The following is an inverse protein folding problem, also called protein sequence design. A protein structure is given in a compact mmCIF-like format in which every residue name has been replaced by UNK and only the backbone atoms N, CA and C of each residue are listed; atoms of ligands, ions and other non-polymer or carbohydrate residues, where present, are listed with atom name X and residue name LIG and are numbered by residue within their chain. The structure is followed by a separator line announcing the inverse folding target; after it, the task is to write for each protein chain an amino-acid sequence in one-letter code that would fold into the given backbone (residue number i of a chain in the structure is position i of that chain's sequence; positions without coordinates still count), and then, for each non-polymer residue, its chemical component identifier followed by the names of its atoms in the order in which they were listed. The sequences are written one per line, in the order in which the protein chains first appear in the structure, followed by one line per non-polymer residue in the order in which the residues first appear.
data_IF_305497697932
#
_entry.id   IF_305497697932
#
_cell.length_a   1.000
_cell.length_b   1.000
_cell.length_c   1.000
_cell.angle_alpha   90.00
_cell.angle_beta   90.00
_cell.angle_gamma   90.00
#
_symmetry.space_group_name_H-M   'P 1'
#
loop_
_entity.id
_entity.type
_entity.pdbx_description
1 polymer ?
#
# COMPACT_ATOMS: atom_id res chain seq x y z
N UNK A 1 -11.73 2.20 -2.60
CA UNK A 1 -11.89 2.48 -1.24
C UNK A 1 -13.49 3.01 -0.26
N UNK A 2 -14.08 2.53 -1.14
CA UNK A 2 -15.51 2.57 -0.46
C UNK A 2 -15.79 1.80 0.47
N UNK A 3 -15.07 0.86 1.39
CA UNK A 3 -15.01 0.93 2.81
C UNK A 3 -14.83 1.90 3.94
N UNK A 4 -13.49 2.56 3.64
CA UNK A 4 -12.82 3.72 3.75
C UNK A 4 -13.64 4.41 4.37
N UNK A 5 -14.38 4.83 3.53
CA UNK A 5 -15.53 6.36 3.98
C UNK A 5 -17.23 5.44 3.90
N UNK A 6 -16.69 3.98 4.06
CA UNK A 6 -18.58 4.08 5.20
C UNK A 6 -19.26 3.32 3.51
N UNK A 7 -19.29 3.07 2.56
CA UNK A 7 -19.38 2.76 1.39
C UNK A 7 -19.73 1.49 0.88
N UNK A 8 -20.63 0.94 0.27
CA UNK A 8 -20.37 -0.61 -0.13
C UNK A 8 -19.81 -0.45 -1.53
N UNK A 9 -20.49 0.17 -2.42
CA UNK A 9 -19.24 0.57 -3.53
C UNK A 9 -19.34 2.04 -4.16
N UNK A 10 -18.47 2.08 -4.88
CA UNK A 10 -18.56 4.06 -5.87
C UNK A 10 -19.21 3.92 -7.27
N UNK A 11 -19.35 4.76 -7.57
CA UNK A 11 -20.48 4.39 -9.01
C UNK A 11 -19.84 5.99 -9.71
N UNK A 12 -19.59 6.12 -10.65
CA UNK A 12 -19.14 6.89 -11.73
C UNK A 12 -19.98 6.49 -12.53
N UNK A 13 -20.41 7.66 -13.85
CA UNK A 13 -20.81 7.42 -14.74
C UNK A 13 -20.08 7.43 -15.91
N UNK A 14 -20.29 6.65 -16.87
CA UNK A 14 -19.96 7.26 -18.40
C UNK A 14 -20.15 8.34 -18.81
N UNK A 15 -18.80 9.11 -19.49
CA UNK A 15 -19.02 10.65 -19.89
C UNK A 15 -18.13 10.76 -20.63
N UNK A 16 -17.99 11.70 -21.64
CA UNK A 16 -16.92 12.38 -22.66
C UNK A 16 -15.25 12.20 -22.01
N UNK A 17 -15.44 12.14 -21.00
CA UNK A 17 -14.31 12.47 -20.13
C UNK A 17 -13.17 10.58 -20.45
N UNK A 18 -14.15 9.82 -19.77
CA UNK A 18 -14.02 8.42 -19.98
C UNK A 18 -13.56 8.25 -21.47
N UNK A 19 -14.24 8.42 -22.81
CA UNK A 19 -13.75 8.25 -23.91
C UNK A 19 -12.49 9.02 -24.12
N UNK A 20 -12.34 10.20 -23.62
CA UNK A 20 -10.66 11.11 -23.62
C UNK A 20 -9.64 10.07 -23.39
N UNK A 21 -10.10 9.43 -22.44
CA UNK A 21 -9.10 8.67 -21.59
C UNK A 21 -8.85 7.33 -21.98
N UNK A 22 -10.00 6.54 -22.73
CA UNK A 22 -9.84 5.44 -23.73
C UNK A 22 -9.15 5.47 -25.00
N UNK A 23 -9.52 6.74 -25.99
CA UNK A 23 -8.50 7.48 -26.68
C UNK A 23 -6.77 7.16 -26.42
N UNK A 24 -6.76 8.12 -25.44
CA UNK A 24 -5.33 8.52 -24.96
C UNK A 24 -4.67 7.20 -24.60
N UNK A 25 -5.48 5.96 -23.98
CA UNK A 25 -4.71 4.95 -23.61
C UNK A 25 -5.08 3.77 -25.08
N UNK A 26 -5.28 3.95 -25.99
CA UNK A 26 -4.78 3.47 -26.95
C UNK A 26 -5.63 2.48 -27.13
N UNK A 27 -6.94 2.83 -26.91
CA UNK A 27 -8.33 1.85 -27.62
C UNK A 27 -8.03 2.35 -29.26
N UNK A 28 -8.85 1.25 -29.25
CA UNK A 28 -9.31 1.62 -30.88
C UNK A 28 -10.36 2.10 -31.30
N UNK A 29 -11.21 2.72 -32.36
CA UNK A 29 -12.14 3.65 -32.56
C UNK A 29 -13.79 2.91 -32.38
N UNK A 30 -13.39 1.55 -32.90
CA UNK A 30 -14.77 0.80 -32.72
C UNK A 30 -15.01 0.48 -31.38
N UNK A 31 -13.79 0.19 -30.61
CA UNK A 31 -14.12 -0.23 -28.73
C UNK A 31 -15.00 1.29 -28.22
N UNK A 32 -13.97 2.23 -28.85
CA UNK A 32 -14.86 3.78 -28.06
C UNK A 32 -16.47 3.74 -28.75
N UNK A 33 -16.52 3.87 -30.00
CA UNK A 33 -17.48 3.48 -30.29
C UNK A 33 -18.71 3.18 -29.55
N UNK A 34 -18.77 2.03 -29.26
CA UNK A 34 -19.30 0.81 -28.73
C UNK A 34 -19.70 1.52 -27.20
N UNK A 35 -18.76 1.50 -26.66
CA UNK A 35 -18.79 2.31 -25.01
C UNK A 35 -19.67 3.34 -24.64
N UNK A 36 -19.55 3.99 -25.98
CA UNK A 36 -20.34 5.48 -26.32
C UNK A 36 -22.22 4.99 -26.10
N UNK A 37 -22.20 4.16 -27.58
CA UNK A 37 -23.32 3.38 -27.32
C UNK A 37 -23.97 2.75 -26.86
N UNK A 38 -23.49 1.74 -25.92
CA UNK A 38 -24.09 0.67 -24.96
C UNK A 38 -23.90 1.37 -23.58
N UNK A 39 -23.38 2.59 -23.71
CA UNK A 39 -23.57 3.15 -22.40
C UNK A 39 -24.90 4.26 -22.17
N UNK A 40 -25.10 4.66 -23.29
CA UNK A 40 -26.17 5.56 -23.81
C UNK A 40 -27.66 4.75 -23.81
N UNK A 41 -27.52 3.36 -24.33
CA UNK A 41 -28.42 2.72 -24.23
C UNK A 41 -29.12 1.71 -23.43
N UNK A 42 -27.88 1.73 -22.29
CA UNK A 42 -28.18 0.88 -21.10
C UNK A 42 -28.79 2.37 -19.86
N UNK A 43 -28.26 3.40 -19.80
CA UNK A 43 -28.60 4.54 -19.15
C UNK A 43 -27.89 4.67 -18.21
N UNK A 44 -26.53 4.36 -18.55
CA UNK A 44 -25.29 4.08 -18.10
C UNK A 44 -24.63 5.45 -18.06
N UNK A 45 -24.87 6.74 -19.16
CA UNK A 45 -24.74 7.60 -19.18
C UNK A 45 -24.84 8.87 -18.44
N UNK A 46 -23.68 9.40 -17.76
CA UNK A 46 -23.77 10.87 -17.01
C UNK A 46 -24.76 11.54 -17.52
N UNK A 47 -26.31 11.24 -16.69
CA UNK A 47 -27.42 12.19 -16.75
C UNK A 47 -27.55 13.71 -16.00
N UNK A 48 -28.76 14.36 -16.13
CA UNK A 48 -29.09 15.30 -15.22
C UNK A 48 -30.79 14.17 -14.81
N UNK A 49 -30.98 14.56 -13.08
CA UNK A 49 -32.38 14.80 -13.29
C UNK A 49 -32.30 13.31 -12.37
N UNK A 50 -31.42 12.62 -11.96
CA UNK A 50 -31.56 11.44 -11.21
C UNK A 50 -31.65 12.32 -9.68
N UNK A 51 -32.40 10.93 -9.02
CA UNK A 51 -33.23 11.70 -7.74
C UNK A 51 -32.62 10.51 -6.27
N UNK A 52 -31.44 10.70 -5.68
CA UNK A 52 -30.68 10.21 -5.08
C UNK A 52 -31.59 10.09 -3.27
N UNK A 53 -30.94 9.05 -2.57
CA UNK A 53 -31.99 9.45 -1.08
C UNK A 53 -31.14 10.17 -0.19
N UNK A 54 -29.74 10.86 -0.47
CA UNK A 54 -28.73 11.84 0.08
C UNK A 54 -27.85 12.57 -1.09
N UNK A 55 -27.52 13.54 -0.60
CA UNK A 55 -26.60 14.30 -1.87
C UNK A 55 -25.92 15.32 -0.97
N UNK A 56 -24.64 14.89 -1.32
CA UNK A 56 -23.18 16.10 -1.18
C UNK A 56 -22.35 16.85 -1.87
N UNK A 57 -22.11 18.27 -1.57
CA UNK A 57 -22.14 19.45 -2.55
C UNK A 57 -20.52 19.75 -1.68
N UNK A 58 -19.33 19.84 -2.33
CA UNK A 58 -18.40 19.93 -2.46
C UNK A 58 -17.45 21.08 -2.98
N UNK A 59 -17.16 22.16 -2.41
CA UNK A 59 -16.14 22.90 -3.34
C UNK A 59 -14.92 22.83 -3.62
N UNK A 60 -14.39 22.50 -4.62
CA UNK A 60 -13.35 21.75 -5.03
C UNK A 60 -11.96 23.26 -4.26
N UNK A 61 -12.84 24.56 -4.76
CA UNK A 61 -11.54 25.34 -3.79
C UNK A 61 -11.31 25.32 -2.71
N UNK A 62 -12.08 24.77 -2.45
CA UNK A 62 -12.02 24.80 -0.44
C UNK A 62 -10.97 23.47 0.09
N UNK A 63 -10.55 23.05 -1.08
CA UNK A 63 -9.58 21.48 -1.11
C UNK A 63 -8.05 22.07 -0.83
N UNK A 64 -7.86 21.81 0.23
CA UNK A 64 -6.39 22.35 0.86
C UNK A 64 -5.66 20.61 0.98
N UNK A 65 -4.04 21.14 0.60
CA UNK A 65 -2.96 20.00 0.48
C UNK A 65 -3.19 19.62 1.63
N UNK A 66 -3.15 18.18 1.67
CA UNK A 66 -3.32 17.14 3.00
C UNK A 66 -2.47 15.66 2.67
N UNK A 67 -2.04 15.22 4.08
CA UNK A 67 -2.10 13.92 4.21
C UNK A 67 -3.37 12.94 5.21
N UNK A 68 -2.96 11.88 5.18
CA UNK A 68 -3.80 10.87 6.26
C UNK A 68 -2.83 9.53 6.56
N UNK A 69 -3.44 9.90 8.08
CA UNK A 69 -2.86 9.23 8.94
C UNK A 69 -2.86 9.70 10.72
N UNK A 70 -2.07 9.10 11.45
CA UNK A 70 -1.23 7.84 11.30
C UNK A 70 -2.09 6.12 11.57
N UNK A 71 -3.48 6.21 11.36
CA UNK A 71 -3.44 4.70 11.17
C UNK A 71 -4.94 4.22 10.23
N UNK A 72 -5.53 5.41 9.74
CA UNK A 72 -6.45 5.22 9.31
C UNK A 72 -6.57 6.02 7.54
N UNK A 73 -7.59 5.66 6.36
CA UNK A 73 -7.09 6.44 5.53
C UNK A 73 -7.99 7.71 4.96
N UNK A 74 -8.81 7.57 6.79
CA UNK A 74 -10.11 8.73 6.26
C UNK A 74 -9.28 9.70 7.27
N UNK A 75 -8.52 9.56 8.20
CA UNK A 75 -8.12 10.30 9.47
C UNK A 75 -7.21 11.96 8.76
N UNK A 76 -7.72 12.54 8.08
CA UNK A 76 -7.40 13.23 6.93
C UNK A 76 -6.79 14.93 8.13
N UNK A 77 -5.50 14.61 7.65
CA UNK A 77 -4.50 15.97 8.29
C UNK A 77 -3.85 16.85 6.91
N UNK A 78 -4.16 18.41 7.88
CA UNK A 78 -3.54 19.45 6.76
C UNK A 78 -2.33 19.26 6.72
N UNK A 79 -1.73 19.70 5.52
CA UNK A 79 -0.02 19.68 5.24
C UNK A 79 0.63 20.74 6.33
N UNK A 80 -0.09 21.78 6.51
CA UNK A 80 0.47 22.80 7.50
C UNK A 80 0.57 22.09 8.52
N UNK A 81 -0.52 21.17 9.12
CA UNK A 81 -0.45 20.75 10.78
C UNK A 81 0.14 19.45 10.96
N UNK A 82 0.92 18.99 9.97
CA UNK A 82 1.10 17.46 9.68
C UNK A 82 2.32 17.56 10.65
N UNK A 83 3.37 18.41 11.25
CA UNK A 83 4.63 18.26 12.32
C UNK A 83 3.70 18.30 13.59
N UNK A 84 2.75 19.76 13.79
CA UNK A 84 2.20 19.57 15.52
C UNK A 84 0.96 18.58 15.54
N UNK A 85 0.91 18.11 14.26
CA UNK A 85 -0.23 16.92 14.14
C UNK A 85 0.34 15.28 14.78
N UNK A 86 1.54 15.75 14.37
CA UNK A 86 1.94 13.98 14.66
C UNK A 86 2.32 14.48 16.17
N UNK A 87 3.57 15.15 16.74
CA UNK A 87 3.58 15.53 18.09
C UNK A 87 2.74 15.27 18.76
N UNK A 88 1.12 15.60 18.43
CA UNK A 88 0.12 15.22 19.13
C UNK A 88 0.17 13.66 19.36
N UNK A 89 -0.14 13.16 18.10
CA UNK A 89 0.02 11.71 17.96
C UNK A 89 0.51 10.73 18.78
N UNK A 90 1.84 11.25 18.66
CA UNK A 90 3.09 10.73 19.46
C UNK A 90 3.00 10.78 20.58
N UNK A 91 2.52 11.55 21.46
CA UNK A 91 2.01 11.74 23.08
C UNK A 91 0.77 10.75 23.57
N UNK A 92 0.09 10.89 22.74
CA UNK A 92 -1.04 10.36 22.93
C UNK A 92 -0.72 8.90 22.95
N UNK A 93 -0.10 8.50 22.11
CA UNK A 93 0.27 7.02 21.74
C UNK A 93 1.11 5.91 22.60
N UNK A 94 2.38 6.91 22.49
CA UNK A 94 3.34 6.96 23.50
C UNK A 94 3.53 6.92 24.88
N UNK A 95 2.78 7.48 25.39
CA UNK A 95 2.55 8.53 26.35
C UNK A 95 4.07 8.89 27.31
N UNK A 96 4.51 9.20 26.52
CA UNK A 96 6.27 9.93 26.74
C UNK A 96 6.00 11.75 25.81
N UNK A 97 7.25 12.61 26.70
CA UNK A 97 6.78 13.98 26.39
C UNK A 97 7.70 14.38 25.61
N UNK A 98 8.97 13.38 25.80
CA UNK A 98 9.95 13.67 24.83
C UNK A 98 10.50 12.62 24.10
N UNK A 99 11.23 12.81 23.16
CA UNK A 99 11.41 11.39 21.66
C UNK A 99 12.43 10.38 22.05
N UNK A 100 12.52 9.87 21.78
CA UNK A 100 13.87 8.69 22.57
C UNK A 100 15.03 8.22 21.19
N UNK A 101 16.10 8.54 21.11
CA UNK A 101 16.91 8.51 20.50
C UNK A 101 17.34 7.19 20.80
N UNK A 102 18.05 6.01 19.44
CA UNK A 102 19.05 5.30 19.68
C UNK A 102 19.68 4.99 18.36
N UNK A 103 21.14 4.78 19.00
CA UNK A 103 21.77 4.07 18.28
C UNK A 103 21.22 2.80 17.11
N UNK A 104 22.55 3.10 15.80
CA UNK A 104 22.46 2.00 15.25
C UNK A 104 23.85 1.29 14.70
N UNK A 105 23.53 0.01 15.71
CA UNK A 105 25.18 -0.67 15.34
C UNK A 105 25.56 -0.74 14.06
N UNK A 106 26.64 -0.44 14.17
CA UNK A 106 27.62 -0.15 12.56
C UNK A 106 27.30 0.79 11.57
N UNK A 107 26.46 2.03 12.44
CA UNK A 107 25.98 3.57 11.62
C UNK A 107 26.42 4.48 12.54
N UNK A 108 27.12 5.44 11.53
CA UNK A 108 27.46 6.66 12.11
C UNK A 108 26.40 7.80 12.59
N UNK A 109 25.24 7.32 12.43
CA UNK A 109 23.79 8.11 12.97
C UNK A 109 22.71 7.24 13.47
N UNK A 110 22.43 8.06 14.54
CA UNK A 110 21.33 7.86 15.29
C UNK A 110 20.08 7.71 14.38
N UNK A 111 18.68 6.93 15.27
CA UNK A 111 17.33 6.90 15.03
C UNK A 111 16.05 7.45 16.25
N UNK A 112 15.69 8.42 15.88
CA UNK A 112 14.87 9.14 17.34
C UNK A 112 13.20 8.55 16.54
N UNK A 113 11.73 8.24 17.75
CA UNK A 113 11.13 8.62 17.76
C UNK A 113 10.25 9.58 16.54
N UNK A 114 9.38 9.18 15.47
CA UNK A 114 9.53 9.90 14.28
C UNK A 114 10.22 10.15 13.20
N UNK A 115 10.92 9.40 13.01
CA UNK A 115 11.99 9.36 12.19
C UNK A 115 11.06 8.11 11.07
N UNK A 116 11.44 8.80 10.01
CA UNK A 116 10.53 8.15 8.45
C UNK A 116 11.88 6.62 7.97
N UNK A 117 10.97 5.76 8.38
CA UNK A 117 12.29 4.53 7.94
C UNK A 117 11.50 3.72 6.43
N UNK A 118 10.50 4.25 6.24
CA UNK A 118 9.63 3.60 5.16
C UNK A 118 9.44 5.01 4.28
N UNK A 119 9.64 5.24 3.09
CA UNK A 119 9.37 5.77 2.25
C UNK A 119 9.12 5.63 0.69
N UNK A 120 7.51 5.37 0.48
CA UNK A 120 7.61 4.24 -0.24
C UNK A 120 6.24 5.54 -1.68
N UNK A 121 7.08 5.32 -3.10
CA UNK A 121 6.23 5.27 -3.72
C UNK A 121 5.41 4.20 -4.37
N UNK A 122 4.10 3.93 -4.56
CA UNK A 122 3.20 2.63 -4.59
C UNK A 122 1.79 3.12 -4.72
N UNK A 123 1.28 2.38 -5.87
CA UNK A 123 -0.03 2.89 -6.58
C UNK A 123 -0.56 2.34 -7.68
N UNK A 124 -1.54 2.25 -7.37
CA UNK A 124 -2.47 1.60 -8.88
C UNK A 124 -3.14 2.35 -9.59
N UNK A 125 -3.19 3.84 -9.20
CA UNK A 125 -3.79 5.14 -9.47
C UNK A 125 -2.69 5.79 -10.70
N UNK A 126 -1.57 5.73 -10.15
CA UNK A 126 -0.83 6.22 -11.31
C UNK A 126 -0.38 6.05 -13.00
N UNK A 127 -1.13 5.06 -13.40
CA UNK A 127 -1.21 4.50 -14.30
C UNK A 127 -2.26 5.76 -15.02
N UNK A 128 -3.35 5.72 -14.38
CA UNK A 128 -4.18 6.80 -14.83
C UNK A 128 -4.14 8.31 -14.87
N UNK A 129 -3.76 8.68 -13.60
CA UNK A 129 -2.84 10.27 -13.64
C UNK A 129 -1.55 10.30 -13.36
N UNK A 130 -0.74 10.37 -14.64
CA UNK A 130 0.78 10.40 -14.58
C UNK A 130 1.26 11.93 -14.09
N UNK A 131 0.50 13.01 -13.94
CA UNK A 131 0.84 14.35 -13.66
C UNK A 131 1.53 14.10 -12.13
N UNK A 132 0.89 12.77 -11.25
CA UNK A 132 1.83 12.87 -9.77
C UNK A 132 2.86 12.46 -10.19
N UNK A 133 3.33 11.31 -10.75
CA UNK A 133 4.65 10.49 -11.37
C UNK A 133 5.62 11.12 -11.54
N UNK A 134 5.02 12.49 -12.83
CA UNK A 134 6.27 13.29 -13.52
C UNK A 134 5.92 14.63 -11.96
N UNK A 135 5.28 14.92 -11.57
CA UNK A 135 5.99 15.80 -10.42
C UNK A 135 6.43 15.52 -9.15
N UNK A 136 6.58 13.54 -9.06
CA UNK A 136 7.78 13.24 -7.63
C UNK A 136 9.12 13.32 -8.82
N UNK A 137 9.01 12.67 -10.48
CA UNK A 137 10.47 12.65 -10.92
C UNK A 137 10.82 14.04 -11.09
N UNK A 138 10.21 14.99 -11.42
CA UNK A 138 10.69 16.73 -11.38
C UNK A 138 11.04 17.16 -9.85
N UNK A 139 10.28 16.82 -8.49
CA UNK A 139 10.60 16.99 -7.43
C UNK A 139 12.38 16.62 -6.79
N UNK A 140 12.41 14.59 -7.41
CA UNK A 140 13.56 14.42 -7.22
C UNK A 140 14.60 15.25 -8.26
N UNK A 141 14.29 15.49 -9.58
CA UNK A 141 15.36 16.12 -10.47
C UNK A 141 15.86 17.44 -9.24
N UNK A 142 14.74 18.53 -9.31
CA UNK A 142 15.71 19.41 -8.68
C UNK A 142 16.31 19.33 -7.27
N UNK A 143 15.71 18.52 -6.48
CA UNK A 143 16.24 17.85 -5.13
C UNK A 143 18.01 17.29 -5.33
N UNK A 144 18.01 16.47 -6.30
CA UNK A 144 19.29 16.23 -6.50
C UNK A 144 20.35 17.09 -7.31
N UNK A 145 19.70 17.89 -7.99
CA UNK A 145 20.73 19.20 -8.62
C UNK A 145 20.83 20.01 -7.83
N UNK A 146 20.02 20.21 -6.58
CA UNK A 146 20.60 21.25 -5.58
C UNK A 146 21.84 20.62 -4.59
N UNK A 147 22.25 18.95 -4.74
CA UNK A 147 22.66 18.12 -3.74
C UNK A 147 21.99 17.89 -2.41
N UNK A 148 20.95 17.32 -2.80
CA UNK A 148 19.95 17.16 -1.13
C UNK A 148 20.04 15.24 -1.65
N UNK A 149 19.92 15.08 -0.46
CA UNK A 149 20.40 13.64 0.02
C UNK A 149 18.59 12.80 0.70
N UNK A 150 18.78 11.99 0.63
CA UNK A 150 17.47 11.20 1.45
C UNK A 150 18.66 10.91 2.80
N UNK A 151 17.96 10.74 3.63
CA UNK A 151 18.81 10.43 5.26
C UNK A 151 18.71 8.87 5.14
N UNK A 152 19.98 8.76 5.85
CA UNK A 152 20.88 7.40 5.78
C UNK A 152 19.44 5.79 6.23
N UNK A 153 18.73 6.07 7.62
CA UNK A 153 17.55 5.38 7.85
C UNK A 153 16.28 5.13 6.73
N UNK A 154 16.45 5.96 5.95
CA UNK A 154 15.04 5.91 5.23
C UNK A 154 15.35 4.97 3.82
N UNK A 155 14.40 3.74 4.17
CA UNK A 155 14.38 3.03 2.74
C UNK A 155 13.22 2.99 1.96
N UNK A 156 13.35 3.90 0.81
CA UNK A 156 13.16 4.14 -0.16
C UNK A 156 12.74 3.34 -1.46
N UNK A 157 11.20 3.36 -2.17
CA UNK A 157 11.00 2.09 -3.29
C UNK A 157 10.06 3.17 -4.02
N UNK A 158 10.24 2.56 -5.34
CA UNK A 158 9.49 2.97 -6.38
C UNK A 158 8.25 1.22 -7.00
N UNK A 159 7.39 1.62 -6.83
CA UNK A 159 6.21 0.23 -7.54
C UNK A 159 5.30 0.84 -8.05
N UNK A 160 5.31 1.43 -9.78
CA UNK A 160 4.55 2.03 -9.85
C UNK A 160 2.83 1.49 -10.43
N UNK A 161 1.85 1.65 -10.90
CA UNK A 161 0.64 0.94 -11.25
C UNK A 161 1.35 -0.31 -12.34
N UNK A 162 1.69 0.49 -13.72
CA UNK A 162 1.95 -0.44 -15.03
C UNK A 162 3.30 -0.01 -15.66
N UNK A 163 3.86 -0.94 -16.10
CA UNK A 163 5.38 -0.50 -17.13
C UNK A 163 5.15 0.99 -17.93
N UNK A 164 4.16 1.03 -18.13
CA UNK A 164 3.79 2.62 -18.55
C UNK A 164 3.99 3.54 -18.06
N UNK A 165 4.23 3.26 -17.07
CA UNK A 165 4.67 4.63 -15.73
C UNK A 165 6.17 4.38 -15.97
N UNK A 166 6.57 3.65 -16.09
CA UNK A 166 8.34 3.19 -15.98
C UNK A 166 8.60 4.04 -17.39
N UNK A 167 8.09 3.62 -18.70
CA UNK A 167 8.27 4.25 -19.90
C UNK A 167 8.41 5.80 -19.99
N UNK A 168 7.48 6.28 -19.14
CA UNK A 168 7.42 7.77 -19.83
C UNK A 168 8.37 8.45 -18.85
N UNK A 169 8.57 8.12 -17.04
CA UNK A 169 9.46 8.60 -16.72
C UNK A 169 10.92 8.39 -17.29
N UNK A 170 11.42 7.26 -17.80
CA UNK A 170 12.23 6.54 -18.56
C UNK A 170 12.60 7.67 -19.73
N UNK A 171 11.58 7.98 -20.85
CA UNK A 171 11.67 8.89 -21.90
C UNK A 171 11.70 10.62 -21.45
N UNK A 172 11.26 11.30 -20.11
CA UNK A 172 11.18 11.99 -19.46
C UNK A 172 12.87 12.50 -18.66
N UNK A 173 13.46 11.12 -19.14
CA UNK A 173 14.67 11.36 -18.01
C UNK A 173 14.44 11.82 -16.65
N UNK A 174 13.81 11.23 -16.09
CA UNK A 174 13.33 11.52 -14.53
C UNK A 174 13.38 9.83 -13.82
N UNK A 175 13.41 9.37 -14.40
CA UNK A 175 14.09 7.73 -13.31
C UNK A 175 15.44 7.59 -12.85
N UNK A 176 16.42 7.83 -13.96
CA UNK A 176 17.50 9.04 -12.96
C UNK A 176 17.59 9.19 -11.23
N UNK A 177 16.92 10.34 -11.39
CA UNK A 177 16.85 11.12 -10.32
C UNK A 177 16.15 10.29 -9.35
N UNK A 178 15.07 9.65 -9.42
CA UNK A 178 14.87 9.16 -8.40
C UNK A 178 15.20 7.84 -7.97
N UNK A 179 16.11 6.99 -8.91
CA UNK A 179 17.20 6.51 -8.41
C UNK A 179 18.32 6.62 -7.90
N UNK A 180 18.56 7.72 -8.07
CA UNK A 180 19.86 8.48 -6.90
C UNK A 180 19.35 9.56 -5.83
N UNK A 181 17.56 9.08 -5.34
CA UNK A 181 17.18 9.29 -4.10
C UNK A 181 16.76 8.03 -3.30
N UNK A 182 17.07 6.50 -4.13
CA UNK A 182 17.00 5.40 -3.87
C UNK A 182 15.52 4.83 -4.08
N UNK A 183 14.95 5.80 -4.95
CA UNK A 183 13.69 5.32 -5.29
C UNK A 183 13.95 4.32 -6.39
N UNK A 184 14.49 3.28 -6.09
CA UNK A 184 14.55 2.09 -7.19
C UNK A 184 12.89 1.31 -7.30
N UNK A 185 13.27 0.69 -8.45
CA UNK A 185 11.95 0.03 -9.07
C UNK A 185 12.09 -1.22 -8.59
N UNK A 186 10.91 -1.50 -7.64
CA UNK A 186 10.80 -3.09 -6.72
C UNK A 186 9.87 -3.95 -7.31
N UNK A 187 8.71 -3.40 -8.12
CA UNK A 187 8.31 -4.13 -8.91
C UNK A 187 7.14 -3.42 -9.11
N UNK A 188 5.39 -3.68 -9.51
CA UNK A 188 4.56 -2.92 -9.97
C UNK A 188 3.29 -3.23 -9.28
N UNK A 189 2.62 -2.20 -8.77
CA UNK A 189 1.27 -2.44 -8.29
C UNK A 189 1.47 -1.93 -7.01
N UNK A 190 0.64 -2.62 -5.66
CA UNK A 190 0.41 -2.29 -4.23
C UNK A 190 1.32 -3.25 -3.35
N UNK A 191 3.00 -2.99 -3.55
CA UNK A 191 3.68 -3.85 -3.22
C UNK A 191 3.86 -3.17 -1.70
N UNK A 192 4.30 -1.85 -1.14
CA UNK A 192 4.27 -1.32 0.06
C UNK A 192 3.38 -1.61 1.04
N UNK A 193 2.02 -0.78 -0.08
CA UNK A 193 0.68 -0.94 0.99
C UNK A 193 -0.15 -2.19 1.47
N UNK A 194 0.57 -3.29 0.80
CA UNK A 194 0.51 -4.45 1.61
C UNK A 194 1.47 -5.58 2.30
N UNK A 195 2.59 -4.50 2.34
CA UNK A 195 3.51 -5.01 2.91
C UNK A 195 4.78 -6.08 2.63
N UNK A 196 4.80 -5.89 1.56
CA UNK A 196 5.57 -6.88 0.32
C UNK A 196 6.72 -6.06 -0.06
N UNK A 197 7.01 -4.47 0.67
CA UNK A 197 8.43 -4.05 0.66
C UNK A 197 9.48 -4.72 1.09
N UNK A 198 9.58 -6.14 2.21
CA UNK A 198 10.84 -6.65 2.70
C UNK A 198 10.67 -6.01 3.88
N UNK A 199 11.55 -6.48 4.31
CA UNK A 199 12.20 -5.97 5.31
C UNK A 199 13.16 -4.32 5.62
N UNK A 200 12.74 -4.05 7.08
CA UNK A 200 13.77 -2.77 6.86
C UNK A 200 15.59 -3.43 7.21
N UNK A 201 16.48 -2.65 6.96
CA UNK A 201 18.14 -3.26 7.25
C UNK A 201 17.78 -3.66 8.59
N UNK A 202 18.34 -5.21 9.07
CA UNK A 202 18.08 -5.32 10.54
C UNK A 202 18.87 -4.42 11.66
N UNK A 203 19.90 -3.75 11.43
CA UNK A 203 20.43 -2.75 12.54
C UNK A 203 19.64 -1.98 12.59
N UNK A 204 18.41 -0.80 11.77
CA UNK A 204 17.36 -0.13 11.90
C UNK A 204 15.96 -0.38 12.74
N UNK A 205 16.05 -2.02 12.49
CA UNK A 205 14.85 -2.58 12.90
C UNK A 205 15.24 -3.33 14.36
N UNK A 206 16.43 -3.69 14.91
CA UNK A 206 16.62 -3.98 16.26
C UNK A 206 16.83 -2.65 16.66
N UNK A 207 17.28 -1.49 16.08
CA UNK A 207 17.25 -0.40 17.09
C UNK A 207 15.93 0.49 17.76
N UNK A 208 15.00 -0.07 16.27
CA UNK A 208 13.65 0.69 16.67
C UNK A 208 13.03 -0.92 17.97
N UNK A 209 12.93 -1.92 17.65
CA UNK A 209 12.58 -3.14 18.84
C UNK A 209 13.23 -2.91 20.01
N UNK A 210 14.64 -2.95 20.09
CA UNK A 210 15.05 -2.55 21.21
C UNK A 210 14.60 -1.74 22.11
N UNK A 211 14.41 -0.26 21.49
CA UNK A 211 14.40 0.69 22.10
C UNK A 211 12.53 1.48 22.31
N UNK A 212 11.99 0.24 21.63
CA UNK A 212 10.26 0.36 21.55
C UNK A 212 10.10 1.81 20.99
N UNK A 213 10.67 2.44 19.58
CA UNK A 213 10.50 3.66 18.87
C UNK A 213 9.61 3.39 18.24
N UNK A 214 9.22 5.24 18.21
CA UNK A 214 7.75 5.15 17.38
C UNK A 214 8.08 5.55 15.66
N UNK A 215 8.79 4.79 14.98
CA UNK A 215 9.22 4.36 13.72
C UNK A 215 7.84 5.16 12.85
N UNK A 216 7.89 5.89 11.36
CA UNK A 216 7.21 5.94 11.24
C UNK A 216 6.86 5.21 9.90
N UNK A 217 6.21 5.20 8.48
CA UNK A 217 6.16 5.17 7.19
C UNK A 217 5.09 6.36 6.55
N UNK A 218 5.68 6.71 5.16
CA UNK A 218 4.94 7.81 4.33
C UNK A 218 4.73 6.63 3.17
N UNK A 219 4.02 6.37 2.34
CA UNK A 219 3.36 5.97 1.28
C UNK A 219 2.47 6.64 0.74
N UNK A 220 2.80 6.72 -0.77
CA UNK A 220 1.62 6.84 -1.90
C UNK A 220 0.35 5.48 -2.39
N UNK A 221 0.03 4.95 -1.02
CA UNK A 221 -0.86 3.68 -1.30
C UNK A 221 -2.48 4.53 -1.05
N UNK A 222 -3.49 3.21 -0.54
CA UNK A 222 -4.59 3.90 -0.53
C UNK A 222 -4.99 2.94 0.80
N UNK A 223 -4.15 2.38 1.85
CA UNK A 223 -4.68 1.87 2.94
C UNK A 223 -3.34 2.26 4.02
N UNK A 224 -3.13 2.00 5.28
CA UNK A 224 -2.27 2.85 6.01
C UNK A 224 -2.31 2.32 7.54
N UNK A 225 -3.41 0.64 7.64
CA UNK A 225 -3.23 0.55 8.78
C UNK A 225 -2.72 -0.10 9.44
N UNK A 226 -2.41 -0.13 10.79
CA UNK A 226 -0.88 -0.41 11.59
C UNK A 226 -0.81 -2.26 11.35
N UNK A 227 0.44 -2.68 10.98
CA UNK A 227 0.84 -3.87 11.07
C UNK A 227 0.67 -4.49 9.53
N UNK A 228 -0.38 -3.54 9.19
CA UNK A 228 -0.06 -4.05 7.51
C UNK A 228 1.25 -3.40 6.94
N UNK A 229 1.74 -2.42 6.92
CA UNK A 229 2.39 -1.84 6.07
C UNK A 229 4.24 -2.33 6.41
N UNK A 230 4.28 -2.47 7.74
CA UNK A 230 5.66 -3.13 8.23
C UNK A 230 5.37 -3.49 9.61
N UNK A 231 5.85 -4.53 10.26
CA UNK A 231 5.72 -5.01 11.39
C UNK A 231 6.70 -3.89 12.30
N UNK A 232 8.00 -2.72 11.96
CA UNK A 232 8.69 -2.13 12.83
C UNK A 232 8.28 -0.82 12.79
N UNK A 233 6.78 -0.37 12.37
CA UNK A 233 6.37 1.08 12.02
C UNK A 233 4.72 1.28 12.43
N UNK A 234 4.87 1.62 13.45
CA UNK A 234 3.50 2.25 14.29
C UNK A 234 2.67 3.37 13.71
N UNK A 235 3.43 4.54 12.67
CA UNK A 235 2.66 5.32 12.30
C UNK A 235 3.00 4.91 10.87
N UNK A 236 1.65 5.24 10.14
CA UNK A 236 1.50 4.98 8.55
C UNK A 236 0.83 6.48 7.75
N UNK A 237 1.60 7.02 7.07
CA UNK A 237 0.56 8.21 6.19
C UNK A 237 0.65 8.12 4.85
N UNK A 238 -0.43 8.42 4.54
CA UNK A 238 -0.62 8.45 3.29
C UNK A 238 -0.32 9.54 2.41
N UNK A 239 0.09 10.13 1.29
CA UNK A 239 0.96 11.02 0.76
C UNK A 239 0.77 10.70 -0.74
N UNK A 240 0.55 12.05 -1.39
CA UNK A 240 0.89 12.06 -3.21
C UNK A 240 2.65 11.99 -3.09
N UNK A 241 2.52 10.73 -4.42
CA UNK A 241 3.69 10.88 -4.66
C UNK A 241 5.09 11.75 -4.62
N UNK A 242 4.90 12.77 -4.99
CA UNK A 242 5.39 14.04 -4.73
C UNK A 242 6.24 14.64 -3.53
N UNK A 243 4.84 14.05 -2.64
CA UNK A 243 5.28 14.26 -0.83
C UNK A 243 5.95 12.81 -0.69
N UNK A 244 5.79 12.24 -0.79
CA UNK A 244 6.54 10.98 -0.85
C UNK A 244 8.59 11.26 -1.01
N UNK A 245 8.15 11.95 -1.68
CA UNK A 245 9.60 12.30 -2.07
C UNK A 245 10.01 13.35 -1.27
N UNK A 246 8.87 14.38 -0.37
CA UNK A 246 9.89 15.53 -0.02
C UNK A 246 9.96 14.73 1.60
N UNK A 247 8.88 13.77 1.90
CA UNK A 247 9.18 13.38 3.53
C UNK A 247 10.06 12.67 3.45
N UNK A 248 10.98 11.96 2.61
CA UNK A 248 12.09 11.11 2.79
C UNK A 248 13.32 11.87 2.53
N UNK A 249 13.40 13.59 2.12
CA UNK A 249 14.68 13.75 1.96
C UNK A 249 14.22 14.73 3.61
N UNK A 250 13.03 14.98 3.85
CA UNK A 250 13.20 15.57 5.59
C UNK A 250 13.67 14.49 6.53
N UNK A 251 13.33 13.14 6.10
CA UNK A 251 13.47 11.83 7.24
C UNK A 251 12.80 11.92 8.59
N UNK A 252 12.18 13.05 9.13
CA UNK A 252 10.95 12.66 9.87
C UNK A 252 9.72 13.58 9.80
N UNK A 253 8.99 13.04 10.57
CA UNK A 253 7.18 13.27 10.53
C UNK A 253 6.85 15.08 11.29
N UNK A 254 8.26 15.30 12.00
CA UNK A 254 7.77 16.47 13.29
C UNK A 254 8.80 18.04 11.95
N UNK A 255 9.22 17.21 11.14
CA UNK A 255 9.81 18.66 9.92
C UNK A 255 8.41 19.28 9.16
N UNK A 256 8.55 20.55 9.49
CA UNK A 256 7.66 21.60 8.72
C UNK A 256 7.70 21.70 7.62
N UNK A 257 7.46 20.90 6.70
CA UNK A 257 7.64 21.15 4.57
C UNK A 257 7.48 22.31 4.18
N UNK A 258 6.58 22.77 5.24
CA UNK A 258 6.43 24.14 4.59
C UNK A 258 7.39 25.71 4.93
N UNK A 259 8.04 25.43 5.85
CA UNK A 259 8.98 26.03 7.04
C UNK A 259 10.46 25.90 7.07
N UNK A 260 10.59 24.48 7.05
CA UNK A 260 11.80 24.03 7.68
C UNK A 260 13.01 24.05 5.87
N UNK A 261 13.50 23.82 6.39
CA UNK A 261 15.19 23.51 5.45
C UNK A 261 15.11 22.24 4.98
N UNK A 262 15.27 21.81 3.96
CA UNK A 262 15.97 20.42 3.74
C UNK A 262 17.55 20.52 3.88
N UNK A 263 18.47 21.52 4.19
CA UNK A 263 19.73 21.71 3.93
C UNK A 263 20.38 22.48 3.38
N UNK A 264 20.95 22.60 2.97
CA UNK A 264 22.07 23.59 2.05
C UNK A 264 22.35 23.35 0.64
N UNK A 265 21.97 24.17 -0.73
CA UNK A 265 22.36 23.80 -1.59
C UNK A 265 24.03 23.68 -1.98
N UNK A 266 24.37 23.76 -3.17
CA UNK A 266 26.09 23.33 -3.78
C UNK A 266 26.70 24.92 -3.38
N UNK A 267 25.54 25.98 -3.56
CA UNK A 267 26.27 27.40 -3.26
C UNK A 267 25.75 28.38 -1.47
N UNK A 268 25.59 26.83 -0.73
CA UNK A 268 25.83 27.13 0.90
C UNK A 268 24.07 28.12 1.25
N UNK A 269 23.26 27.99 0.14
CA UNK A 269 22.21 28.64 0.27
C UNK A 269 21.17 27.44 0.76
N UNK A 270 20.39 27.85 1.26
CA UNK A 270 18.83 27.20 2.26
C UNK A 270 17.81 26.72 1.14
N UNK A 271 17.83 25.72 0.91
CA UNK A 271 16.19 24.99 0.21
C UNK A 271 15.47 24.59 0.97
N UNK A 272 14.53 24.79 0.13
CA UNK A 272 12.87 24.87 0.97
C UNK A 272 11.75 23.90 0.22
N UNK A 273 10.70 23.37 0.57
CA UNK A 273 10.18 22.80 -0.74
C UNK A 273 9.39 23.68 -1.64
N UNK A 274 9.18 24.41 -1.52
CA UNK A 274 9.17 25.82 -2.85
C UNK A 274 10.00 25.71 -3.50
N UNK A 275 11.11 25.91 -3.73
CA UNK A 275 12.29 25.93 -4.37
C UNK A 275 12.59 24.66 -5.26
N UNK A 276 12.16 23.47 -4.69
CA UNK A 276 11.93 22.39 -5.29
C UNK A 276 11.02 21.73 -5.69
N UNK A 277 9.72 21.83 -5.54
CA UNK A 277 8.06 21.99 -5.95
C UNK A 277 8.05 22.63 -7.06
N UNK A 278 7.01 21.15 -8.48
CA UNK A 278 7.30 21.71 -10.04
C UNK A 278 6.29 22.49 -9.67
N UNK A 279 6.14 23.39 -11.11
CA UNK A 279 5.00 24.22 -11.27
C UNK A 279 4.22 23.20 -12.47
N UNK A 280 2.74 23.73 -12.45
CA UNK A 280 1.85 22.82 -13.05
C UNK A 280 2.06 22.34 -14.37
N UNK A 281 2.18 24.07 -14.81
CA UNK A 281 3.46 24.34 -16.50
C UNK A 281 4.45 23.46 -16.90
N UNK A 282 5.44 22.90 -15.76
CA UNK A 282 6.42 21.87 -15.88
C UNK A 282 5.82 20.72 -15.86
N UNK A 283 4.87 20.10 -15.39
CA UNK A 283 3.91 18.33 -15.41
C UNK A 283 3.91 18.81 -16.59
N UNK A 284 3.13 19.91 -17.05
CA UNK A 284 2.14 19.71 -18.51
C UNK A 284 3.08 19.72 -19.63
N UNK A 285 4.29 20.41 -19.42
CA UNK A 285 4.92 20.55 -20.63
C UNK A 285 5.58 19.25 -21.12
N UNK A 286 6.30 18.70 -19.51
CA UNK A 286 6.95 17.21 -19.65
C UNK A 286 5.80 16.16 -20.01
N UNK A 287 4.74 15.66 -19.93
CA UNK A 287 3.78 15.15 -19.93
C UNK A 287 3.76 14.92 -21.19
N UNK A 288 3.20 16.19 -22.30
CA UNK A 288 3.37 16.18 -23.64
C UNK A 288 4.06 15.97 -24.21
N UNK A 289 5.56 15.89 -23.56
CA UNK A 289 6.60 15.23 -24.51
C UNK A 289 7.04 13.86 -24.33
N UNK A 290 6.47 13.47 -23.13
CA UNK A 290 7.01 12.21 -22.82
C UNK A 290 5.81 11.07 -22.77
N UNK A 291 4.78 11.15 -23.22
CA UNK A 291 3.36 10.43 -22.87
C UNK A 291 2.68 10.47 -24.21
N UNK A 292 2.23 9.21 -24.95
CA UNK A 292 1.50 9.06 -25.90
C UNK A 292 0.84 7.67 -26.18
N UNK A 293 -0.36 7.33 -26.64
CA UNK A 293 -0.89 6.33 -26.93
C UNK A 293 0.06 4.98 -27.30
N UNK A 294 0.67 5.12 -28.44
CA UNK A 294 1.78 4.11 -28.46
C UNK A 294 2.17 3.58 -27.34
N UNK A 295 2.70 4.17 -26.23
CA UNK A 295 3.16 3.43 -24.58
C UNK A 295 2.44 2.55 -24.30
N UNK A 296 1.25 2.71 -24.56
CA UNK A 296 0.21 1.92 -23.78
C UNK A 296 -0.09 0.57 -24.82
N UNK A 297 -0.19 0.66 -26.13
CA UNK A 297 -0.74 0.11 -27.00
C UNK A 297 0.56 -0.84 -27.54
N UNK A 298 2.45 -0.36 -26.77
CA UNK A 298 3.08 -1.38 -27.16
C UNK A 298 3.36 -2.27 -25.67
N UNK A 299 2.42 -1.80 -24.86
CA UNK A 299 2.94 -2.11 -23.46
C UNK A 299 1.85 -3.42 -23.22
N UNK A 300 0.56 -3.34 -24.12
CA UNK A 300 -0.67 -4.35 -23.84
C UNK A 300 -0.76 -5.26 -25.01
N UNK A 301 -0.02 -4.97 -26.41
CA UNK A 301 -0.01 -5.70 -27.17
C UNK A 301 0.06 -7.04 -27.35
N UNK A 302 1.40 -7.28 -25.47
CA UNK A 302 2.22 -8.83 -25.49
C UNK A 302 1.98 -8.89 -24.23
N UNK A 303 1.14 -8.85 -23.35
CA UNK A 303 0.97 -9.03 -22.00
C UNK A 303 1.18 -10.73 -21.56
N UNK A 304 0.58 -11.62 -22.42
CA UNK A 304 1.04 -12.84 -22.36
C UNK A 304 2.77 -13.78 -21.78
N UNK A 305 3.15 -13.01 -23.16
CA UNK A 305 4.36 -13.23 -23.08
C UNK A 305 5.15 -13.42 -21.90
N UNK A 306 5.22 -12.20 -21.08
CA UNK A 306 5.78 -11.98 -19.67
C UNK A 306 6.96 -11.43 -19.88
N UNK A 307 8.20 -11.48 -18.99
CA UNK A 307 9.89 -10.94 -18.79
C UNK A 307 10.25 -12.81 -19.22
N UNK A 308 11.82 -12.06 -19.50
CA UNK A 308 12.38 -12.89 -20.16
C UNK A 308 12.40 -14.29 -18.89
N UNK A 309 12.50 -13.56 -17.37
CA UNK A 309 12.47 -15.24 -16.59
C UNK A 309 11.41 -15.47 -16.56
N UNK A 310 10.06 -15.47 -16.97
CA UNK A 310 9.04 -15.79 -16.62
C UNK A 310 8.94 -16.97 -18.33
N UNK A 311 9.70 -16.15 -19.51
CA UNK A 311 9.72 -17.39 -20.38
C UNK A 311 10.40 -18.31 -20.45
N UNK A 312 11.66 -18.25 -19.20
CA UNK A 312 12.79 -19.21 -19.05
C UNK A 312 11.89 -20.74 -18.16
N UNK A 313 11.05 -20.10 -17.14
CA UNK A 313 10.43 -21.11 -16.37
C UNK A 313 10.12 -22.26 -17.28
N UNK A 314 11.08 -23.41 -17.11
CA UNK A 314 10.60 -24.66 -17.84
C UNK A 314 9.38 -25.59 -17.26
N UNK A 315 8.31 -25.83 -17.63
CA UNK A 315 7.26 -26.29 -17.26
C UNK A 315 6.94 -27.44 -18.29
N UNK A 316 6.38 -28.49 -17.71
CA UNK A 316 5.39 -30.00 -18.23
C UNK A 316 4.28 -29.16 -18.77
N UNK A 317 3.83 -29.65 -19.88
CA UNK A 317 2.47 -29.73 -20.78
C UNK A 317 1.80 -30.67 -19.90
N UNK A 318 0.64 -30.35 -18.82
CA UNK A 318 -0.19 -30.99 -18.58
C UNK A 318 -1.68 -30.44 -18.56
N UNK A 319 -2.42 -31.38 -18.76
CA UNK A 319 -4.05 -30.55 -18.40
C UNK A 319 -4.08 -30.44 -17.17
N UNK A 320 -3.30 -30.86 -15.71
CA UNK A 320 -3.74 -31.09 -14.73
C UNK A 320 -2.18 -30.82 -13.54
N UNK A 321 -2.67 -29.44 -12.60
CA UNK A 321 -1.32 -29.19 -12.00
C UNK A 321 -0.90 -30.49 -10.92
N UNK A 322 0.90 -30.63 -11.56
CA UNK A 322 1.18 -31.57 -10.81
C UNK A 322 1.51 -31.07 -8.93
N UNK A 323 0.93 -31.23 -7.88
CA UNK A 323 0.70 -31.35 -6.53
C UNK A 323 1.79 -31.56 -6.19
N UNK A 324 2.79 -30.66 -5.10
CA UNK A 324 4.09 -31.03 -4.67
C UNK A 324 3.43 -31.06 -3.32
N UNK A 325 3.21 -32.01 -2.69
CA UNK A 325 2.88 -32.36 -0.79
C UNK A 325 3.92 -31.91 0.03
N UNK A 326 5.01 -31.51 -0.25
CA UNK A 326 6.26 -31.09 0.70
C UNK A 326 6.12 -29.80 0.40
N UNK A 327 5.02 -28.81 -0.31
CA UNK A 327 5.06 -27.33 -0.77
C UNK A 327 5.14 -26.96 0.43
N UNK A 328 5.87 -25.78 0.95
CA UNK A 328 5.44 -25.08 1.78
C UNK A 328 4.25 -23.51 0.79
N UNK A 329 4.32 -23.24 0.14
CA UNK A 329 4.12 -22.33 -0.59
C UNK A 329 2.91 -22.33 -1.82
N UNK A 330 2.60 -23.85 -2.35
CA UNK A 330 1.49 -24.02 -3.58
C UNK A 330 0.69 -25.40 -2.55
N UNK A 331 -0.18 -25.32 -2.37
CA UNK A 331 -1.11 -26.97 -1.52
C UNK A 331 -2.09 -26.84 -2.28
N UNK A 332 -2.25 -28.02 -2.81
CA UNK A 332 -3.90 -28.61 -3.18
C UNK A 332 -4.72 -28.31 -1.85
N UNK A 333 -5.40 -27.37 -2.36
CA UNK A 333 -6.59 -26.98 -1.46
C UNK A 333 -7.66 -28.12 -0.81
N UNK A 334 -8.23 -28.59 0.29
CA UNK A 334 -9.17 -29.73 0.35
C UNK A 334 -10.68 -29.05 -0.09
N UNK A 335 -11.44 -27.71 -0.92
CA UNK A 335 -12.41 -27.78 -1.26
C UNK A 335 -12.93 -28.11 -2.25
N UNK A 336 -12.47 -28.56 -2.88
CA UNK A 336 -12.83 -29.87 -4.28
C UNK A 336 -12.84 -31.17 -3.53
N UNK A 337 -12.97 -31.85 -2.45
CA UNK A 337 -12.25 -32.94 -1.96
C UNK A 337 -13.85 -33.36 -1.32
N UNK A 338 -14.64 -34.57 -2.12
CA UNK A 338 -15.90 -35.45 -2.19
C UNK A 338 -16.72 -34.35 -2.42
N UNK A 339 -16.59 -33.43 -3.25
CA UNK A 339 -17.58 -32.75 -3.92
C UNK A 339 -18.79 -33.42 -4.29
N UNK A 340 -19.94 -33.04 -4.72
CA UNK A 340 -20.65 -33.83 -5.42
C UNK A 340 -21.42 -33.24 -6.39
N UNK A 341 -21.18 -34.67 -7.39
CA UNK A 341 -22.01 -34.12 -8.84
C UNK A 341 -22.43 -32.98 -9.04
N UNK A 342 -23.66 -33.18 -8.28
CA UNK A 342 -24.82 -32.03 -8.06
C UNK A 342 -24.37 -31.25 -7.30
N UNK A 343 -25.12 -29.67 -7.28
CA UNK A 343 -24.99 -29.03 -6.11
C UNK A 343 -26.08 -29.25 -5.06
N UNK A 344 -25.85 -29.60 -4.02
CA UNK A 344 -26.86 -29.61 -2.76
C UNK A 344 -27.94 -28.76 -2.40
N UNK A 345 -28.81 -28.77 -1.92
CA UNK A 345 -29.61 -27.36 -1.59
C UNK A 345 -29.02 -26.77 -0.47
N UNK A 346 -29.91 -25.75 -0.29
CA UNK A 346 -29.69 -24.86 0.96
C UNK A 346 -30.25 -25.66 2.04
N UNK A 347 -29.06 -26.18 2.76
CA UNK A 347 -29.45 -27.04 4.06
C UNK A 347 -29.92 -25.61 5.36
N UNK A 348 -30.84 -25.76 6.16
CA UNK A 348 -31.37 -25.57 7.49
C UNK A 348 -30.18 -25.39 8.70
N UNK A 349 -29.45 -24.13 9.32
CA UNK A 349 -28.48 -24.32 9.85
C UNK A 349 -28.95 -24.53 11.60
N UNK A 350 -28.71 -25.76 11.97
CA UNK A 350 -29.18 -25.81 13.66
C UNK A 350 -28.35 -26.00 14.49
N UNK A 351 -28.56 -25.32 15.83
CA UNK A 351 -27.30 -25.27 16.82
C UNK A 351 -26.32 -24.37 16.76
N UNK A 352 -26.06 -23.67 15.58
CA UNK A 352 -25.10 -23.10 15.00
C UNK A 352 -24.74 -22.40 16.49
N UNK A 353 -23.36 -21.89 16.65
CA UNK A 353 -22.55 -21.63 18.17
C UNK A 353 -21.56 -20.42 16.85
N UNK A 354 -21.60 -18.79 17.96
CA UNK A 354 -20.84 -18.03 16.98
C UNK A 354 -19.60 -18.49 17.57
N UNK A 355 -18.66 -18.02 16.70
CA UNK A 355 -17.33 -18.20 16.50
C UNK A 355 -16.38 -17.05 17.00
N UNK A 356 -17.00 -15.83 16.37
CA UNK A 356 -16.41 -14.79 16.60
C UNK A 356 -17.76 -13.21 16.58
N UNK A 357 -17.90 -12.40 17.69
CA UNK A 357 -18.90 -11.40 17.28
C UNK A 357 -18.00 -10.22 17.37
N UNK A 358 -18.38 -9.64 16.51
CA UNK A 358 -17.34 -8.50 15.46
C UNK A 358 -18.50 -7.09 15.71
N UNK A 359 -17.65 -6.22 15.86
CA UNK A 359 -18.80 -4.81 15.79
C UNK A 359 -18.46 -4.39 14.16
N UNK A 360 -18.47 -3.25 14.02
CA UNK A 360 -18.41 -2.67 12.94
C UNK A 360 -17.24 -2.01 12.18
N UNK A 361 -17.43 -1.92 10.86
CA UNK A 361 -15.82 -1.75 10.44
C UNK A 361 -14.64 -2.65 10.15
N UNK A 362 -15.47 -3.87 9.74
CA UNK A 362 -14.39 -4.99 9.76
C UNK A 362 -14.66 -4.77 8.44
N UNK A 363 -13.22 -5.03 7.86
CA UNK A 363 -12.84 -5.13 6.51
C UNK A 363 -11.90 -6.95 6.29
N UNK A 364 -11.41 -6.78 4.75
CA UNK A 364 -10.94 -7.63 4.44
C UNK A 364 -9.46 -7.91 4.90
N UNK A 365 -8.81 -6.88 5.62
CA UNK A 365 -7.77 -6.59 6.46
C UNK A 365 -8.05 -7.19 7.81
N UNK A 366 -8.95 -7.36 8.34
CA UNK A 366 -9.52 -7.95 9.58
C UNK A 366 -9.76 -9.22 9.27
N UNK A 367 -10.15 -9.86 8.63
CA UNK A 367 -10.07 -11.58 7.99
C UNK A 367 -8.80 -12.46 7.50
N UNK A 368 -8.26 -11.51 6.36
CA UNK A 368 -7.63 -12.60 5.70
C UNK A 368 -6.20 -11.61 5.74
N UNK A 369 -5.25 -12.75 6.47
CA UNK A 369 -3.93 -12.50 6.99
C UNK A 369 -2.73 -11.53 6.20
N UNK A 370 -2.30 -10.32 6.63
CA UNK A 370 -1.34 -10.14 5.46
C UNK A 370 0.15 -9.72 6.19
N UNK A 371 1.14 -9.37 5.46
CA UNK A 371 2.32 -9.05 6.77
C UNK A 371 3.10 -9.97 6.95
N UNK A 372 4.00 -9.85 8.11
CA UNK A 372 4.57 -10.58 8.48
C UNK A 372 4.42 -11.49 9.24
N UNK A 373 4.83 -12.91 9.38
CA UNK A 373 4.33 -14.03 10.35
C UNK A 373 4.73 -14.11 11.30
N UNK A 374 4.46 -14.13 12.33
CA UNK A 374 4.77 -14.20 13.67
C UNK A 374 5.92 -15.60 14.25
N UNK A 375 6.48 -15.75 14.69
CA UNK A 375 6.95 -16.90 15.35
C UNK A 375 5.99 -17.93 15.79
N UNK A 376 5.66 -17.35 17.40
CA UNK A 376 4.36 -17.51 18.29
C UNK A 376 3.32 -17.21 17.34
N UNK A 377 2.93 -18.69 16.54
CA UNK A 377 1.47 -18.07 16.02
C UNK A 377 1.27 -19.03 15.47
N UNK A 378 -0.26 -19.52 15.55
CA UNK A 378 -0.22 -21.03 14.72
C UNK A 378 0.59 -21.03 13.52
N UNK A 379 0.62 -20.31 12.75
CA UNK A 379 1.22 -20.47 11.46
C UNK A 379 2.61 -20.46 11.64
N UNK A 380 3.19 -19.87 12.81
CA UNK A 380 5.11 -20.24 13.36
C UNK A 380 4.93 -21.49 13.69
N UNK A 381 4.13 -21.52 14.35
CA UNK A 381 4.48 -23.83 14.83
C UNK A 381 4.05 -24.47 13.73
N UNK A 382 3.33 -24.26 12.68
CA UNK A 382 3.03 -25.05 11.44
C UNK A 382 4.64 -24.93 10.27
N UNK A 383 5.32 -23.60 10.40
CA UNK A 383 6.28 -23.64 9.65
C UNK A 383 7.43 -24.06 10.23
N UNK A 384 7.79 -24.13 11.81
CA UNK A 384 8.76 -24.77 12.82
C UNK A 384 8.21 -26.43 12.48
N UNK A 385 7.72 -26.94 12.33
CA UNK A 385 7.01 -28.28 12.27
C UNK A 385 7.40 -28.72 10.78
N UNK A 386 7.18 -28.08 9.94
CA UNK A 386 8.04 -28.36 8.79
C UNK A 386 9.46 -27.60 8.36
N UNK A 387 10.37 -27.56 9.45
CA UNK A 387 11.44 -27.10 9.62
C UNK A 387 12.05 -26.14 9.45
N UNK A 388 11.24 -25.46 8.88
CA UNK A 388 11.37 -23.20 8.22
C UNK A 388 11.76 -22.72 8.97
N UNK A 389 12.92 -22.14 9.01
CA UNK A 389 13.57 -20.83 10.15
C UNK A 389 12.47 -19.45 10.03
N UNK A 390 12.43 -18.93 11.52
CA UNK A 390 12.15 -17.79 11.38
C UNK A 390 12.19 -17.09 10.04
N UNK A 391 13.65 -16.94 9.83
CA UNK A 391 14.35 -15.58 8.67
C UNK A 391 13.64 -16.45 7.39
N UNK A 392 13.25 -17.38 7.08
CA UNK A 392 12.73 -17.99 6.11
C UNK A 392 11.34 -17.91 5.96
N UNK A 393 10.30 -18.13 6.97
CA UNK A 393 8.50 -17.49 6.99
C UNK A 393 8.42 -16.73 6.15
N UNK A 394 9.38 -15.80 5.06
CA UNK A 394 8.68 -14.65 4.30
C UNK A 394 7.14 -13.81 4.82
N UNK A 395 6.03 -13.50 4.00
CA UNK A 395 4.70 -13.07 4.15
C UNK A 395 3.50 -13.54 4.05
N UNK A 396 2.60 -13.74 4.37
CA UNK A 396 1.64 -14.32 4.36
C UNK A 396 0.94 -13.98 2.85
N UNK A 397 1.55 -12.54 1.95
CA UNK A 397 1.14 -12.69 0.57
C UNK A 397 2.01 -13.65 0.18
N UNK A 398 3.05 -13.90 0.39
CA UNK A 398 3.69 -14.50 -0.37
C UNK A 398 3.18 -16.32 -0.15
N UNK A 399 2.80 -16.54 0.79
CA UNK A 399 2.29 -17.69 1.50
C UNK A 399 0.54 -18.30 0.66
N UNK A 400 0.46 -17.16 -0.17
CA UNK A 400 -0.96 -17.17 -0.06
C UNK A 400 -1.66 -18.41 -0.92
N UNK A 401 -0.55 -19.05 -1.51
CA UNK A 401 -1.05 -19.97 -2.54
C UNK A 401 -1.22 -21.51 -1.69
N UNK A 402 -0.88 -21.73 0.17
CA UNK A 402 -0.93 -22.52 0.97
C UNK A 402 -2.01 -22.22 1.83
N UNK A 403 -3.31 -22.59 1.70
CA UNK A 403 -4.33 -22.90 2.18
C UNK A 403 -4.03 -23.03 4.02
N UNK A 404 -3.14 -23.95 4.41
CA UNK A 404 -2.50 -24.24 5.63
C UNK A 404 -2.42 -22.95 6.40
N UNK A 405 -1.47 -21.76 5.75
CA UNK A 405 -0.72 -21.24 6.22
C UNK A 405 -1.64 -19.79 6.73
N UNK A 406 -2.64 -19.94 5.17
CA UNK A 406 -3.41 -18.86 5.44
C UNK A 406 -4.94 -18.65 6.22
N UNK A 407 -4.89 -20.03 6.86
CA UNK A 407 -6.43 -20.65 7.55
C UNK A 407 -5.84 -20.27 9.10
N UNK A 408 -4.55 -20.23 9.01
CA UNK A 408 -4.00 -20.26 10.77
C UNK A 408 -3.53 -18.41 10.58
N UNK A 409 -3.58 -17.60 9.74
CA UNK A 409 -3.50 -16.41 9.64
C UNK A 409 -5.08 -16.00 9.82
N UNK A 410 -5.88 -16.54 9.28
CA UNK A 410 -7.46 -16.16 9.52
C UNK A 410 -7.87 -15.34 10.75
N UNK A 411 -8.42 -14.08 10.58
CA UNK A 411 -8.46 -13.38 12.11
C UNK A 411 -7.52 -13.15 12.56
N UNK A 412 -6.47 -12.88 12.13
CA UNK A 412 -5.40 -12.78 13.36
C UNK A 412 -4.89 -11.30 13.31
N UNK A 413 -5.58 -10.48 12.66
CA UNK A 413 -5.52 -8.71 12.73
C UNK A 413 -5.25 -8.45 13.99
N UNK A 414 -4.11 -7.88 14.51
CA UNK A 414 -3.73 -7.53 15.69
C UNK A 414 -4.41 -6.49 16.40
N UNK A 415 -5.82 -5.57 15.85
CA UNK A 415 -7.03 -4.73 15.96
C UNK A 415 -8.17 -5.69 16.37
N UNK A 416 -8.49 -6.67 16.06
CA UNK A 416 -9.55 -7.30 16.01
C UNK A 416 -10.09 -7.34 17.80
N UNK A 417 -11.29 -6.80 17.84
CA UNK A 417 -11.59 -7.13 18.90
C UNK A 417 -13.18 -8.03 18.90
N UNK A 418 -13.13 -8.55 19.81
CA UNK A 418 -14.15 -10.08 19.67
C UNK A 418 -14.91 -10.02 21.32
N UNK A 419 -16.30 -9.49 21.18
CA UNK A 419 -17.06 -9.36 21.84
C UNK A 419 -17.18 -10.75 23.03
N UNK A 420 -16.65 -11.82 22.54
CA UNK A 420 -16.69 -13.01 23.15
C UNK A 420 -15.34 -13.06 24.23
N UNK A 421 -14.33 -12.69 23.71
CA UNK A 421 -13.30 -12.22 24.38
C UNK A 421 -12.89 -10.55 24.58
N UNK A 422 -13.46 -10.50 25.26
CA UNK A 422 -13.71 -8.88 25.60
C UNK A 422 -12.31 -8.06 26.04
N UNK A 423 -11.49 -9.16 27.65
CA UNK A 423 -10.45 -8.35 27.64
C UNK A 423 -8.98 -8.90 27.05
N UNK A 424 -9.49 -8.98 25.75
CA UNK A 424 -8.27 -9.19 24.05
C UNK A 424 -8.20 -8.47 23.64
N UNK A 425 -7.00 -8.12 22.61
CA UNK A 425 -7.22 -7.81 21.22
C UNK A 425 -6.53 -8.87 20.75
N UNK A 426 -6.39 -8.57 19.14
CA UNK A 426 -5.77 -9.56 18.15
C UNK A 426 -6.88 -10.66 17.91
N UNK A 427 -6.62 -12.02 17.53
CA UNK A 427 -7.39 -12.98 16.35
C UNK A 427 -7.59 -13.93 17.92
N UNK A 428 -8.33 -13.93 18.87
CA UNK A 428 -8.62 -14.46 20.16
C UNK A 428 -10.03 -15.07 20.17
N UNK A 429 -10.39 -15.90 20.46
CA UNK A 429 -11.68 -16.02 20.70
C UNK A 429 -12.39 -16.81 21.93
N UNK A 430 -13.35 -17.02 22.11
CA UNK A 430 -13.54 -17.77 24.20
C UNK A 430 -14.22 -19.05 23.34
N UNK A 431 -13.60 -20.32 23.89
CA UNK A 431 -14.36 -21.36 24.14
C UNK A 431 -15.35 -21.90 24.85
N UNK A 432 -16.53 -22.05 24.48
CA UNK A 432 -17.61 -22.50 26.00
C UNK A 432 -17.98 -23.94 25.69
N UNK A 433 -18.01 -24.54 26.96
CA UNK A 433 -18.19 -23.77 28.16
C UNK A 433 -17.00 -23.94 28.84
N UNK A 434 -16.04 -24.19 28.40
CA UNK A 434 -14.91 -24.34 29.30
C UNK A 434 -14.26 -23.13 30.00
N UNK A 435 -14.75 -21.64 28.62
CA UNK A 435 -14.15 -20.66 28.91
C UNK A 435 -12.80 -19.95 28.79
N UNK A 436 -11.81 -20.87 28.24
CA UNK A 436 -10.52 -20.68 27.50
C UNK A 436 -10.18 -19.94 26.55
N UNK A 437 -9.54 -18.82 26.51
CA UNK A 437 -9.47 -18.14 25.69
C UNK A 437 -7.95 -18.47 24.54
N UNK A 438 -8.21 -18.93 23.21
CA UNK A 438 -7.69 -19.16 22.24
C UNK A 438 -7.00 -18.57 20.86
N UNK A 439 -6.14 -18.43 19.88
CA UNK A 439 -6.25 -18.23 18.86
C UNK A 439 -7.52 -18.32 18.28
N UNK A 440 -7.88 -17.82 17.03
CA UNK A 440 -9.33 -18.29 16.46
C UNK A 440 -9.03 -19.32 15.91
N UNK A 441 -7.61 -20.15 15.26
CA UNK A 441 -7.52 -21.23 14.42
C UNK A 441 -7.23 -22.28 15.25
N UNK A 442 -7.08 -22.22 16.55
CA UNK A 442 -6.84 -23.25 17.51
C UNK A 442 -8.49 -23.70 18.06
#
# INVERSE_FOLDING_TARGET
MAPEYGATCGFFPVDEETLKYLKFSGRDKETIELVEKYSKAQGLWASEGMEFTDTLSLDISTVVPSISGPKRPQDKVLLTDSATGFAKVYKENTKRDNPIQADVAGADFKISDGDIVIAAITSCTNTSNPSVMIGAGLLAKKAVERGLKIKPWVKTSLAPGSKVVTDYLEKAGLNKYLDQLGFNLVGYGCTTCIGNSGPLNQNISDAINKNDLYAVSVLSGNRNFEGRINPDVKANYLASPPLVVAYALAGHMEFDLIKDSFGKDKNGKDVFLKDIWPSNKQIEDTLKDSLNADMFIKRYSNVSEGPKQWQQIKTEKSSIYNWEDNSTYVKKPPFFDNLPDEPEGFKEIKDARPLLILGDMITTDHISPAGSIQKESPTGEYFMEHQILPKDYNSYGSRRGNHEVMMRGTFANIRIRNEMAPDTEGGFTKIYPEGKVLPVYD
#
